data_IF_558824468339
#
_entry.id   IF_558824468339
#
_cell.length_a   1.000
_cell.length_b   1.000
_cell.length_c   1.000
_cell.angle_alpha   90.00
_cell.angle_beta   90.00
_cell.angle_gamma   90.00
#
_symmetry.space_group_name_H-M   'P 1'
#
loop_
_entity.id
_entity.type
_entity.pdbx_description
1 polymer ?
#
# COMPACT_ATOMS: atom_id res chain seq x y z
N UNK A 1 -22.33 -17.85 -17.59
CA UNK A 1 -21.25 -18.17 -16.86
C UNK A 1 -21.58 -18.96 -15.42
N UNK A 2 -20.41 -19.63 -14.73
CA UNK A 2 -20.29 -20.36 -14.11
C UNK A 2 -21.00 -19.87 -12.77
N UNK A 3 -22.15 -19.90 -11.94
CA UNK A 3 -22.58 -19.29 -11.23
C UNK A 3 -21.68 -19.64 -10.13
N UNK A 4 -21.43 -18.86 -9.11
CA UNK A 4 -21.18 -18.50 -7.86
C UNK A 4 -19.50 -18.53 -7.32
N UNK A 5 -18.70 -17.75 -8.24
CA UNK A 5 -17.21 -17.49 -8.19
C UNK A 5 -17.28 -16.08 -7.68
N UNK A 6 -16.88 -15.47 -6.40
CA UNK A 6 -16.59 -14.20 -5.38
C UNK A 6 -16.04 -13.49 -6.20
N UNK A 7 -16.67 -12.29 -6.30
CA UNK A 7 -15.79 -10.95 -7.65
C UNK A 7 -15.28 -10.26 -6.27
N UNK A 8 -13.91 -10.29 -6.05
CA UNK A 8 -13.16 -9.20 -5.16
C UNK A 8 -12.61 -7.93 -5.75
N UNK A 9 -12.37 -6.88 -5.68
CA UNK A 9 -11.85 -6.01 -6.41
C UNK A 9 -10.89 -4.87 -4.91
N UNK A 10 -9.68 -4.62 -5.63
CA UNK A 10 -8.97 -3.80 -4.89
C UNK A 10 -8.91 -2.95 -5.68
N UNK A 11 -9.64 -1.85 -5.01
CA UNK A 11 -9.01 -0.21 -5.72
C UNK A 11 -8.03 0.31 -4.93
N UNK A 12 -7.04 1.34 -5.68
CA UNK A 12 -6.07 1.85 -5.43
C UNK A 12 -5.97 3.35 -6.34
N UNK A 13 -6.12 4.35 -5.40
CA UNK A 13 -5.91 5.42 -5.72
C UNK A 13 -4.28 6.16 -6.27
N UNK A 14 -4.42 6.43 -7.48
CA UNK A 14 -2.99 7.09 -8.15
C UNK A 14 -2.60 8.09 -7.65
N UNK A 15 -1.31 7.91 -6.81
CA UNK A 15 -0.28 8.64 -6.79
C UNK A 15 -1.22 9.64 -5.87
N UNK A 16 -1.91 9.22 -4.54
CA UNK A 16 -2.90 9.69 -4.14
C UNK A 16 -3.04 11.38 -3.69
N UNK A 17 -2.17 11.59 -2.39
CA UNK A 17 -1.45 12.58 -1.52
C UNK A 17 -1.36 13.81 -3.04
N UNK A 18 -0.07 13.11 -3.79
CA UNK A 18 0.09 14.28 -5.19
C UNK A 18 -1.76 14.60 -5.76
N UNK A 19 -1.85 13.46 -6.44
CA UNK A 19 -3.44 13.42 -7.32
C UNK A 19 -4.17 14.59 -6.38
N UNK A 20 -4.50 14.78 -4.70
CA UNK A 20 -5.48 15.24 -3.80
C UNK A 20 -5.43 16.98 -4.33
N UNK A 21 -3.99 16.86 -4.11
CA UNK A 21 -2.69 17.91 -4.25
C UNK A 21 -3.49 18.87 -5.84
N UNK A 22 -3.18 18.12 -6.96
CA UNK A 22 -3.96 18.63 -8.17
C UNK A 22 -4.94 18.57 -8.41
N UNK A 23 -6.23 18.16 -7.53
CA UNK A 23 -7.51 18.14 -7.79
C UNK A 23 -7.80 20.02 -7.13
N UNK A 24 -7.00 19.92 -6.17
CA UNK A 24 -7.45 21.42 -5.40
C UNK A 24 -6.75 22.49 -6.07
N UNK A 25 -5.09 22.13 -7.19
CA UNK A 25 -4.84 23.41 -7.44
C UNK A 25 -4.68 22.83 -8.76
N UNK A 26 -6.06 23.26 -9.56
CA UNK A 26 -5.91 22.92 -10.89
C UNK A 26 -4.79 23.49 -12.13
N UNK A 27 -4.02 24.67 -11.56
CA UNK A 27 -2.49 25.08 -12.26
C UNK A 27 -1.40 24.36 -12.00
N UNK A 28 -1.48 23.19 -11.12
CA UNK A 28 -0.36 22.31 -11.25
C UNK A 28 -0.80 21.21 -11.79
N UNK A 29 -1.53 21.14 -12.86
CA UNK A 29 -2.40 19.53 -13.89
C UNK A 29 -1.35 19.40 -14.49
N UNK A 30 -0.61 20.29 -15.32
CA UNK A 30 0.19 19.60 -15.87
C UNK A 30 1.82 19.99 -15.49
N UNK A 31 2.04 19.94 -14.29
CA UNK A 31 3.33 20.34 -13.44
C UNK A 31 4.04 19.17 -12.80
N UNK A 32 5.08 18.65 -12.64
CA UNK A 32 5.53 17.82 -12.14
C UNK A 32 5.51 18.49 -10.17
N UNK A 33 5.17 17.27 -9.57
CA UNK A 33 4.39 17.95 -8.24
C UNK A 33 4.54 16.48 -7.08
N UNK A 34 5.11 16.91 -6.24
CA UNK A 34 5.64 15.88 -5.10
C UNK A 34 4.97 16.28 -3.84
N UNK A 35 4.28 15.83 -2.92
CA UNK A 35 4.01 15.94 -1.59
C UNK A 35 5.05 15.55 -0.64
N UNK A 36 5.64 16.37 0.04
CA UNK A 36 7.36 16.16 0.57
C UNK A 36 7.23 16.60 2.03
N UNK A 37 8.25 16.34 2.96
CA UNK A 37 8.18 16.71 4.38
C UNK A 37 9.35 17.72 4.16
N UNK A 38 8.98 19.04 5.27
CA UNK A 38 9.97 20.49 5.20
C UNK A 38 10.86 20.81 4.49
N UNK A 39 11.02 21.27 3.15
CA UNK A 39 11.99 21.04 2.34
C UNK A 39 13.88 21.83 3.46
N UNK A 40 13.25 22.88 3.95
CA UNK A 40 14.52 23.03 4.86
C UNK A 40 14.76 21.78 6.05
N UNK A 41 14.92 20.91 6.43
CA UNK A 41 14.68 19.57 6.74
C UNK A 41 15.45 18.93 6.05
N UNK A 42 16.98 18.48 6.50
CA UNK A 42 17.95 17.88 5.82
C UNK A 42 16.86 16.61 5.79
N UNK A 43 15.80 15.95 6.84
CA UNK A 43 15.59 14.64 6.29
C UNK A 43 13.96 14.69 5.56
N UNK A 44 13.57 15.68 4.67
CA UNK A 44 12.67 15.61 3.62
C UNK A 44 12.49 14.67 3.16
N UNK A 45 11.37 14.00 3.24
CA UNK A 45 11.34 12.70 2.16
C UNK A 45 10.16 12.99 1.30
N UNK A 46 10.33 12.82 -0.14
CA UNK A 46 8.96 12.84 -1.17
C UNK A 46 8.01 11.31 -0.31
N UNK A 47 6.55 11.91 -0.06
CA UNK A 47 5.75 11.06 0.55
C UNK A 47 4.79 10.32 -0.69
N UNK A 48 4.72 11.61 -1.60
CA UNK A 48 4.48 10.91 -3.12
C UNK A 48 4.48 11.93 -4.67
N UNK A 49 4.63 11.04 -5.47
CA UNK A 49 5.18 11.80 -6.44
C UNK A 49 3.97 11.69 -7.48
N UNK A 50 3.57 12.56 -8.65
CA UNK A 50 2.75 12.37 -9.35
C UNK A 50 3.30 11.80 -10.28
N UNK A 51 2.29 11.33 -11.56
CA UNK A 51 3.00 10.35 -12.66
C UNK A 51 4.26 11.02 -13.43
N UNK A 52 4.18 12.97 -13.80
CA UNK A 52 4.85 13.32 -14.47
C UNK A 52 5.99 13.74 -13.78
N UNK A 53 6.10 13.21 -12.07
CA UNK A 53 7.65 13.12 -11.78
C UNK A 53 8.25 12.30 -11.19
N UNK A 54 7.71 10.96 -11.65
CA UNK A 54 7.83 9.75 -11.99
C UNK A 54 8.27 9.48 -13.13
N UNK A 55 7.97 10.07 -14.21
CA UNK A 55 8.84 10.23 -15.56
C UNK A 55 10.27 10.85 -15.60
N UNK A 56 10.15 11.80 -14.58
CA UNK A 56 12.12 12.51 -14.20
C UNK A 56 12.79 11.78 -13.29
N UNK A 57 12.41 10.74 -13.05
CA UNK A 57 13.06 9.42 -12.19
C UNK A 57 12.68 9.65 -10.74
N UNK A 58 12.09 10.19 -10.17
CA UNK A 58 11.39 10.87 -8.74
C UNK A 58 10.89 9.59 -8.16
N UNK A 59 10.92 9.30 -7.03
CA UNK A 59 10.41 8.10 -6.48
C UNK A 59 9.81 8.49 -5.28
N UNK A 60 8.99 7.91 -4.67
CA UNK A 60 8.55 7.54 -3.12
C UNK A 60 9.86 7.02 -2.10
N UNK A 61 9.46 8.01 -1.21
CA UNK A 61 10.77 7.80 0.16
C UNK A 61 12.60 8.46 -0.32
N UNK A 62 12.50 8.74 -1.18
CA UNK A 62 13.69 9.62 -2.25
C UNK A 62 13.79 10.79 -1.21
N UNK A 63 14.85 11.37 -1.16
CA UNK A 63 15.65 12.80 -0.19
C UNK A 63 14.44 13.75 -1.15
N UNK A 64 14.35 14.38 -0.30
CA UNK A 64 14.03 15.84 -1.45
C UNK A 64 14.94 16.46 -2.15
N UNK A 65 16.45 16.79 -1.58
CA UNK A 65 17.23 17.26 -2.69
C UNK A 65 17.62 15.94 -3.68
N UNK A 66 17.53 15.26 -3.65
CA UNK A 66 17.77 14.22 -5.02
C UNK A 66 16.81 14.67 -5.72
N UNK A 67 15.46 14.52 -5.05
CA UNK A 67 14.37 15.22 -6.38
C UNK A 67 14.47 16.41 -7.26
N UNK A 68 15.05 17.31 -6.45
CA UNK A 68 15.21 18.45 -6.90
C UNK A 68 16.16 18.62 -8.05
N UNK A 69 17.12 17.98 -7.52
CA UNK A 69 18.51 17.99 -8.56
C UNK A 69 18.25 17.12 -9.64
N UNK A 70 16.93 16.01 -10.21
CA UNK A 70 16.41 15.60 -11.18
C UNK A 70 15.48 16.86 -11.56
N UNK A 71 14.74 17.25 -11.28
CA UNK A 71 13.66 18.11 -11.39
C UNK A 71 13.65 19.94 -10.52
N UNK A 72 14.79 20.54 -11.27
CA UNK A 72 14.54 21.83 -10.87
C UNK A 72 13.22 22.77 -10.59
N UNK A 73 12.46 22.43 -11.61
CA UNK A 73 10.99 22.99 -11.67
C UNK A 73 10.01 22.22 -10.63
N UNK A 74 10.38 21.45 -9.93
CA UNK A 74 9.59 20.42 -9.46
C UNK A 74 8.72 21.11 -8.35
N UNK A 75 6.88 21.16 -8.62
CA UNK A 75 6.09 21.44 -7.30
C UNK A 75 6.51 20.87 -6.27
N UNK A 76 6.95 21.28 -4.94
CA UNK A 76 7.01 20.89 -3.85
C UNK A 76 6.06 21.27 -2.63
N UNK A 77 4.94 20.62 -2.36
CA UNK A 77 3.47 20.89 -1.55
C UNK A 77 3.88 20.22 -0.09
N UNK A 78 3.63 21.05 0.94
CA UNK A 78 3.64 20.00 2.58
C UNK A 78 2.17 19.47 2.70
N UNK A 79 2.68 17.86 3.57
CA UNK A 79 1.08 17.18 3.24
C UNK A 79 0.20 18.05 4.17
N UNK A 80 -1.03 18.20 3.71
CA UNK A 80 -2.06 18.45 4.74
C UNK A 80 -3.15 17.14 4.46
N UNK A 81 -2.28 16.24 5.62
CA UNK A 81 -3.10 15.09 6.37
C UNK A 81 -4.28 14.91 6.23
N UNK A 82 -5.18 16.14 7.14
CA UNK A 82 -7.13 15.83 7.22
C UNK A 82 -7.41 15.92 6.08
N UNK A 83 -7.21 16.92 5.20
CA UNK A 83 -7.51 16.75 3.74
C UNK A 83 -7.32 15.19 2.76
N UNK A 84 -6.40 14.50 3.34
CA UNK A 84 -6.20 13.44 2.51
C UNK A 84 -7.00 11.89 2.93
N UNK A 85 -7.21 12.26 4.28
CA UNK A 85 -8.01 11.43 5.36
C UNK A 85 -9.78 12.04 4.48
N UNK A 86 -9.96 13.19 4.63
CA UNK A 86 -11.33 13.64 4.94
C UNK A 86 -11.88 12.99 2.82
N UNK A 87 -10.79 13.04 1.72
CA UNK A 87 -10.90 12.59 0.31
C UNK A 87 -11.09 11.10 0.75
N UNK A 88 -10.19 10.53 1.44
CA UNK A 88 -10.42 8.88 1.61
C UNK A 88 -11.59 8.38 2.31
N UNK A 89 -12.02 9.29 3.50
CA UNK A 89 -13.36 8.90 3.56
C UNK A 89 -14.70 9.20 2.60
N UNK A 90 -14.43 9.98 2.00
CA UNK A 90 -15.72 10.11 0.51
C UNK A 90 -15.45 9.58 -0.57
N UNK A 91 -13.94 8.83 -0.87
CA UNK A 91 -14.13 7.63 -1.28
C UNK A 91 -14.47 6.42 -0.91
N UNK A 92 -14.52 6.59 0.18
CA UNK A 92 -15.23 4.73 1.06
C UNK A 92 -16.87 4.94 0.87
N UNK A 93 -17.40 6.08 1.31
CA UNK A 93 -18.62 6.49 0.88
C UNK A 93 -19.49 6.36 -0.59
N UNK A 94 -18.27 6.86 -1.89
CA UNK A 94 -18.36 6.06 -2.69
C UNK A 94 -18.54 4.98 -2.69
N UNK A 95 -17.45 3.77 -2.36
CA UNK A 95 -17.81 2.30 -2.62
C UNK A 95 -18.86 2.18 -1.64
N UNK A 96 -19.21 2.24 -0.47
CA UNK A 96 -20.38 1.85 -0.38
C UNK A 96 -21.59 1.71 -0.45
N UNK A 97 -21.47 2.59 -1.66
CA UNK A 97 -22.71 3.06 -2.35
C UNK A 97 -22.96 2.16 -3.98
N UNK A 98 -22.06 0.94 -3.49
CA UNK A 98 -22.30 0.00 -4.29
C UNK A 98 -22.02 -1.90 -4.21
N UNK A 99 -21.22 -1.69 -2.49
CA UNK A 99 -21.43 -3.04 -1.60
C UNK A 99 -21.40 -2.16 -0.59
N UNK A 100 -21.98 -3.33 0.49
CA UNK A 100 -21.67 -2.81 1.71
C UNK A 100 -20.42 -4.00 2.67
N UNK A 101 -19.68 -4.42 1.19
CA UNK A 101 -18.59 -5.15 1.85
C UNK A 101 -17.23 -4.05 1.39
N UNK A 102 -17.10 -2.95 2.40
CA UNK A 102 -16.06 -2.74 1.97
C UNK A 102 -14.68 -2.36 3.51
N UNK A 103 -13.81 -2.90 3.20
CA UNK A 103 -12.11 -3.02 3.61
C UNK A 103 -11.30 -2.39 3.31
N UNK A 104 -11.05 -1.04 4.35
CA UNK A 104 -10.13 0.18 4.13
C UNK A 104 -8.91 -0.55 4.57
N UNK A 105 -7.67 -0.51 3.46
CA UNK A 105 -6.37 -1.33 3.99
C UNK A 105 -5.07 -0.31 4.15
N UNK A 106 -5.21 0.52 3.30
CA UNK A 106 -4.16 1.99 3.54
C UNK A 106 -5.02 3.13 3.41
N UNK A 107 -5.36 4.56 3.49
CA UNK A 107 -5.44 5.48 2.76
C UNK A 107 -6.02 5.91 1.50
N UNK A 108 -5.26 5.10 0.62
CA UNK A 108 -5.71 5.26 -0.61
C UNK A 108 -6.15 3.72 -1.19
N UNK A 109 -6.08 2.47 -0.87
CA UNK A 109 -6.29 1.26 -1.03
C UNK A 109 -7.57 0.76 0.15
N UNK A 110 -8.39 0.11 -0.96
CA UNK A 110 -9.34 -0.70 -0.38
C UNK A 110 -10.09 -1.57 -1.04
N UNK A 111 -10.11 -2.96 -0.06
CA UNK A 111 -10.60 -4.08 -1.04
C UNK A 111 -12.40 -3.87 -1.20
N UNK A 112 -13.04 -4.24 -2.40
CA UNK A 112 -14.72 -4.29 -2.67
C UNK A 112 -15.17 -5.89 -2.66
N UNK A 113 -15.74 -6.60 -1.97
CA UNK A 113 -16.54 -7.67 -2.08
C UNK A 113 -17.63 -7.19 -3.15
N UNK A 114 -17.59 -7.45 -4.35
CA UNK A 114 -19.16 -6.75 -4.94
C UNK A 114 -19.88 -8.07 -5.74
N UNK A 115 -19.44 -9.24 -5.41
CA UNK A 115 -20.30 -10.51 -5.95
C UNK A 115 -22.12 -10.35 -5.53
N UNK A 116 -21.97 -10.30 -4.60
CA UNK A 116 -23.65 -9.86 -4.27
C UNK A 116 -24.45 -8.67 -5.04
N UNK A 117 -23.99 -7.61 -5.25
CA UNK A 117 -24.22 -6.46 -5.93
C UNK A 117 -24.01 -6.41 -7.62
N UNK A 118 -22.85 -7.27 -7.69
CA UNK A 118 -22.93 -7.48 -9.07
C UNK A 118 -24.10 -7.28 -10.62
N UNK A 119 -24.66 -8.20 -9.98
CA UNK A 119 -26.03 -8.21 -11.14
C UNK A 119 -26.79 -7.30 -11.39
N UNK A 120 -26.11 -5.72 -10.49
CA UNK A 120 -27.00 -4.58 -11.21
C UNK A 120 -26.37 -3.46 -11.82
N UNK A 121 -25.17 -4.20 -12.04
CA UNK A 121 -24.00 -3.32 -12.92
C UNK A 121 -23.56 -3.78 -14.23
N UNK A 122 -23.64 -5.20 -14.14
CA UNK A 122 -22.90 -5.97 -15.25
C UNK A 122 -21.92 -6.45 -14.98
N UNK A 123 -20.89 -6.40 -15.80
CA UNK A 123 -20.18 -7.15 -15.57
C UNK A 123 -19.08 -6.70 -14.51
N UNK A 124 -17.59 -7.32 -14.13
CA UNK A 124 -17.06 -6.63 -13.01
C UNK A 124 -16.11 -5.57 -13.16
N UNK A 125 -15.95 -5.65 -15.12
CA UNK A 125 -15.20 -4.53 -15.41
C UNK A 125 -16.07 -3.09 -15.92
N UNK A 126 -17.40 -3.22 -16.03
CA UNK A 126 -18.01 -2.13 -16.18
C UNK A 126 -18.27 -1.46 -14.85
N UNK A 127 -18.72 -2.35 -14.10
CA UNK A 127 -18.66 -1.88 -12.51
C UNK A 127 -17.38 -1.14 -11.78
N UNK A 128 -16.24 -1.64 -12.05
CA UNK A 128 -15.08 -0.60 -12.13
C UNK A 128 -15.28 0.72 -12.51
N UNK A 129 -15.63 0.59 -13.99
CA UNK A 129 -15.28 1.77 -14.72
C UNK A 129 -16.37 2.80 -14.16
N UNK A 130 -17.56 2.38 -13.58
CA UNK A 130 -18.83 3.00 -13.15
C UNK A 130 -18.01 4.14 -12.03
N UNK A 131 -17.41 3.02 -11.14
CA UNK A 131 -16.72 3.59 -9.80
C UNK A 131 -16.00 4.69 -10.04
N UNK A 132 -14.81 4.18 -10.97
CA UNK A 132 -13.57 4.67 -11.40
C UNK A 132 -14.08 6.10 -11.76
N UNK A 133 -14.94 6.64 -13.04
CA UNK A 133 -15.68 7.60 -13.42
C UNK A 133 -16.45 8.28 -11.88
N UNK A 134 -17.28 8.09 -11.16
CA UNK A 134 -17.66 8.21 -9.68
C UNK A 134 -16.85 8.99 -8.94
N UNK A 135 -15.75 8.36 -8.49
CA UNK A 135 -14.79 8.83 -7.73
C UNK A 135 -13.77 9.83 -8.64
N UNK A 136 -13.43 9.79 -9.84
CA UNK A 136 -12.83 10.87 -10.31
C UNK A 136 -13.88 12.24 -10.57
N UNK A 137 -15.24 12.28 -10.79
CA UNK A 137 -15.85 13.15 -10.72
C UNK A 137 -15.98 14.08 -9.39
N UNK A 138 -16.24 13.20 -8.31
CA UNK A 138 -16.49 13.75 -6.79
C UNK A 138 -15.16 14.01 -6.79
N UNK A 139 -14.07 14.01 -6.75
CA UNK A 139 -12.74 13.78 -5.63
C UNK A 139 -11.78 14.65 -6.79
N UNK A 140 -11.70 14.33 -8.12
CA UNK A 140 -10.58 14.38 -9.29
C UNK A 140 -9.35 13.29 -9.32
N UNK A 141 -9.67 12.50 -8.24
CA UNK A 141 -8.26 11.12 -7.89
C UNK A 141 -8.85 9.86 -9.06
N UNK A 142 -7.76 10.14 -9.57
CA UNK A 142 -8.26 8.42 -10.50
C UNK A 142 -7.90 7.14 -10.15
N UNK A 143 -8.96 6.11 -9.55
CA UNK A 143 -9.12 5.03 -8.86
C UNK A 143 -8.70 3.92 -9.85
N UNK A 144 -7.84 2.95 -9.21
CA UNK A 144 -7.28 1.67 -10.56
C UNK A 144 -7.74 0.35 -9.64
N UNK A 145 -8.10 -0.34 -10.06
CA UNK A 145 -8.73 -2.12 -9.62
C UNK A 145 -8.23 -3.27 -10.47
N UNK A 146 -7.29 -3.88 -9.52
CA UNK A 146 -7.39 -5.12 -9.87
C UNK A 146 -8.42 -6.07 -9.06
N UNK A 147 -8.94 -7.14 -9.68
CA UNK A 147 -10.00 -8.01 -9.73
C UNK A 147 -9.63 -9.14 -9.64
N UNK A 148 -10.09 -10.19 -8.57
CA UNK A 148 -10.00 -10.91 -8.70
C UNK A 148 -10.96 -12.06 -7.73
N UNK A 149 -10.86 -13.22 -7.65
CA UNK A 149 -11.57 -14.41 -6.79
C UNK A 149 -10.88 -14.06 -5.41
N UNK A 150 -10.17 -13.23 -4.75
CA UNK A 150 -9.79 -13.18 -3.18
C UNK A 150 -8.90 -11.77 -3.20
N UNK A 151 -8.36 -11.21 -2.39
CA UNK A 151 -8.20 -10.10 -1.71
C UNK A 151 -6.56 -10.82 -2.34
N UNK A 152 -5.80 -11.62 -2.62
CA UNK A 152 -4.33 -11.56 -2.64
C UNK A 152 -4.57 -11.39 -4.12
N UNK A 153 -5.53 -12.08 -4.42
CA UNK A 153 -5.29 -12.03 -5.73
C UNK A 153 -5.40 -10.77 -6.63
N UNK A 154 -6.69 -9.85 -5.80
CA UNK A 154 -7.17 -8.42 -6.07
C UNK A 154 -5.92 -7.35 -6.09
N UNK A 155 -5.63 -7.78 -4.91
CA UNK A 155 -4.21 -6.90 -5.07
C UNK A 155 -2.81 -7.20 -5.44
N UNK A 156 -2.54 -8.45 -5.64
CA UNK A 156 -1.77 -8.76 -6.47
C UNK A 156 -1.94 -8.38 -8.21
N UNK A 157 -3.34 -8.39 -8.64
CA UNK A 157 -3.77 -7.89 -10.25
C UNK A 157 -3.54 -6.61 -10.07
N UNK A 158 -3.96 -6.00 -9.37
CA UNK A 158 -3.88 -4.02 -9.04
C UNK A 158 -2.32 -3.40 -8.98
N UNK A 159 -1.67 -3.90 -7.95
CA UNK A 159 -0.62 -3.63 -7.97
C UNK A 159 0.33 -3.75 -9.39
N UNK A 160 0.12 -5.10 -10.38
CA UNK A 160 1.59 -5.81 -11.17
C UNK A 160 0.91 -5.42 -12.53
N UNK A 161 -0.46 -5.09 -12.78
CA UNK A 161 -1.30 -5.24 -13.72
C UNK A 161 -1.77 -3.99 -14.16
N UNK A 162 -2.89 -3.40 -12.98
CA UNK A 162 -3.66 -2.61 -13.30
C UNK A 162 -3.01 -0.93 -13.37
N UNK A 163 -1.97 -0.97 -12.31
CA UNK A 163 -1.17 0.03 -12.02
C UNK A 163 -0.12 0.65 -13.49
N UNK A 164 0.01 -0.52 -14.45
CA UNK A 164 0.76 -0.59 -15.67
C UNK A 164 0.19 -0.40 -16.53
N UNK A 165 -0.91 -0.55 -16.86
CA UNK A 165 -1.83 -0.42 -18.14
C UNK A 165 -3.00 1.14 -18.15
N UNK A 166 -3.07 1.60 -19.35
CA UNK A 166 -3.76 2.80 -19.53
C UNK A 166 -5.15 3.07 -18.77
N UNK A 167 -6.08 1.56 -18.94
CA UNK A 167 -7.52 1.91 -18.22
C UNK A 167 -7.17 1.83 -16.62
N UNK A 168 -6.43 1.26 -15.82
CA UNK A 168 -6.57 1.41 -14.59
C UNK A 168 -6.88 -0.11 -14.29
N UNK A 169 -6.86 -1.12 -15.37
CA UNK A 169 -8.12 -2.16 -14.78
C UNK A 169 -7.36 -3.65 -15.40
N UNK A 170 -7.89 -4.74 -14.33
CA UNK A 170 -7.19 -5.36 -14.45
C UNK A 170 -7.61 -6.99 -13.89
N UNK A 171 -8.44 -8.15 -14.52
CA UNK A 171 -8.84 -9.39 -13.90
C UNK A 171 -7.88 -10.32 -13.84
N UNK A 172 -7.33 -11.10 -12.65
CA UNK A 172 -6.58 -12.02 -12.79
C UNK A 172 -7.33 -13.26 -12.23
N UNK A 173 -7.39 -13.94 -13.03
CA UNK A 173 -8.03 -15.38 -12.31
C UNK A 173 -7.10 -16.40 -12.24
N UNK A 174 -7.38 -17.51 -11.59
CA UNK A 174 -6.49 -18.37 -10.89
C UNK A 174 -5.86 -19.83 -11.81
N UNK A 175 -7.02 -19.79 -12.86
CA UNK A 175 -6.51 -20.65 -14.26
C UNK A 175 -5.09 -19.75 -14.97
N UNK A 176 -5.45 -18.08 -14.99
CA UNK A 176 -3.92 -17.90 -15.94
C UNK A 176 -2.84 -17.35 -15.38
N UNK A 177 -2.97 -17.99 -13.68
CA UNK A 177 -1.36 -17.58 -12.68
C UNK A 177 -0.44 -18.12 -13.64
N UNK A 178 -0.06 -19.44 -13.91
CA UNK A 178 0.98 -19.94 -15.13
C UNK A 178 1.51 -19.09 -16.07
N UNK A 179 0.42 -18.25 -16.67
CA UNK A 179 0.97 -17.48 -17.74
C UNK A 179 1.33 -15.78 -17.52
N UNK A 180 0.71 -15.09 -16.34
CA UNK A 180 0.95 -14.24 -16.33
C UNK A 180 1.87 -13.80 -15.07
N UNK A 181 1.01 -14.13 -13.33
CA UNK A 181 1.75 -13.92 -12.15
C UNK A 181 2.75 -14.90 -12.02
N UNK A 182 3.16 -16.24 -12.54
CA UNK A 182 4.10 -16.86 -12.10
C UNK A 182 5.59 -16.66 -12.71
N UNK A 183 5.39 -15.54 -14.11
CA UNK A 183 6.40 -15.63 -14.74
C UNK A 183 7.24 -14.14 -13.86
N UNK A 184 6.51 -13.26 -13.25
CA UNK A 184 7.12 -12.58 -12.25
C UNK A 184 8.34 -12.84 -11.49
N UNK A 185 9.44 -11.66 -11.28
CA UNK A 185 10.32 -12.28 -10.37
C UNK A 185 9.57 -12.30 -8.76
N UNK A 186 9.69 -12.62 -7.76
CA UNK A 186 9.69 -12.93 -6.63
C UNK A 186 9.80 -11.35 -5.71
N UNK A 187 10.27 -10.81 -6.42
CA UNK A 187 10.01 -9.11 -5.73
C UNK A 187 8.98 -8.85 -6.00
N UNK A 188 8.34 -8.89 -6.60
CA UNK A 188 6.52 -8.60 -7.06
C UNK A 188 5.57 -9.34 -6.18
N UNK A 189 6.13 -10.36 -5.43
CA UNK A 189 5.10 -10.99 -4.97
C UNK A 189 4.86 -10.47 -3.32
N UNK A 190 3.39 -9.90 -3.16
CA UNK A 190 2.61 -9.84 -2.29
C UNK A 190 3.56 -10.41 -0.83
N UNK A 191 3.46 -8.93 0.10
CA UNK A 191 4.24 -9.97 1.00
C UNK A 191 5.81 -10.12 1.62
N UNK A 192 6.44 -10.13 0.08
CA UNK A 192 8.00 -10.20 -0.07
C UNK A 192 8.64 -8.88 -0.41
N UNK A 193 9.13 -8.51 1.21
CA UNK A 193 9.62 -7.55 0.71
C UNK A 193 11.59 -7.26 0.64
N UNK A 194 12.37 -6.51 0.21
CA UNK A 194 13.48 -6.43 -0.11
C UNK A 194 14.53 -7.51 0.45
N UNK A 195 13.79 -7.97 1.94
CA UNK A 195 15.43 -8.89 2.41
C UNK A 195 14.60 -10.15 1.72
N UNK A 196 13.34 -10.90 1.91
CA UNK A 196 12.86 -11.93 1.77
C UNK A 196 13.12 -11.85 0.31
N UNK A 197 12.92 -11.16 -0.59
CA UNK A 197 13.22 -11.14 -2.31
C UNK A 197 14.82 -11.47 -2.11
N UNK A 198 15.48 -11.39 -1.36
CA UNK A 198 17.09 -11.49 -1.59
C UNK A 198 17.44 -13.15 -0.99
N UNK A 199 16.56 -13.29 0.48
CA UNK A 199 16.05 -15.15 0.88
C UNK A 199 15.99 -16.18 -0.23
N UNK A 200 14.78 -15.52 -0.94
CA UNK A 200 14.22 -16.31 -2.22
C UNK A 200 15.25 -16.63 -3.11
N UNK A 201 15.68 -15.44 -3.33
CA UNK A 201 16.75 -15.66 -4.65
C UNK A 201 17.98 -16.45 -4.14
N UNK A 202 18.39 -16.70 -2.81
CA UNK A 202 19.37 -17.43 -2.50
C UNK A 202 19.19 -18.93 -2.32
N UNK A 203 17.44 -18.82 -1.87
CA UNK A 203 16.85 -20.16 -1.99
C UNK A 203 16.21 -20.85 -3.33
N UNK A 204 17.11 -20.08 -4.71
CA UNK A 204 17.25 -20.81 -5.79
C UNK A 204 15.66 -20.63 -6.11
N UNK A 205 14.57 -19.84 -5.47
CA UNK A 205 13.52 -18.89 -5.99
C UNK A 205 13.55 -17.58 -6.86
N UNK A 206 13.53 -17.74 -7.87
CA UNK A 206 13.61 -16.16 -8.27
C UNK A 206 12.53 -15.59 -8.69
N UNK A 207 11.29 -16.26 -9.09
CA UNK A 207 9.92 -15.88 -9.65
C UNK A 207 9.05 -16.61 -8.66
N UNK A 208 8.04 -15.90 -8.70
CA UNK A 208 6.74 -16.24 -7.80
C UNK A 208 6.18 -17.62 -8.44
N UNK A 209 6.20 -17.74 -9.72
CA UNK A 209 6.03 -19.20 -10.20
C UNK A 209 7.36 -20.37 -9.22
N UNK A 210 8.13 -20.07 -9.46
CA UNK A 210 9.16 -21.18 -7.98
C UNK A 210 8.95 -20.78 -7.19
N UNK A 211 8.17 -20.34 -6.44
CA UNK A 211 7.70 -20.28 -5.13
C UNK A 211 6.44 -21.26 -4.68
N UNK A 212 5.49 -21.05 -5.92
CA UNK A 212 4.65 -21.45 -5.99
C UNK A 212 4.45 -23.28 -6.76
N UNK A 213 5.24 -23.70 -7.18
CA UNK A 213 5.54 -24.64 -7.75
C UNK A 213 6.34 -25.57 -6.98
N UNK A 214 6.90 -24.91 -5.84
CA UNK A 214 8.02 -26.21 -4.50
C UNK A 214 6.83 -26.59 -3.85
N UNK A 215 6.80 -28.16 -3.91
CA UNK A 215 6.31 -28.77 -2.69
C UNK A 215 6.29 -27.92 -1.11
N UNK A 216 5.09 -27.57 -0.77
CA UNK A 216 5.15 -27.09 0.62
C UNK A 216 6.22 -27.69 1.36
N UNK A 217 5.96 -29.21 2.16
CA UNK A 217 6.98 -29.64 2.89
C UNK A 217 8.41 -29.04 2.27
N UNK A 218 9.06 -29.17 1.14
CA UNK A 218 9.71 -28.97 0.77
C UNK A 218 10.16 -27.13 0.42
N UNK A 219 9.47 -26.73 0.35
CA UNK A 219 9.29 -25.12 0.60
C UNK A 219 9.65 -24.64 2.48
N UNK A 220 8.88 -25.70 3.01
CA UNK A 220 9.06 -25.36 5.00
C UNK A 220 10.25 -25.41 5.09
N UNK A 221 11.14 -26.94 4.56
CA UNK A 221 11.94 -27.11 4.74
C UNK A 221 13.31 -26.20 4.50
N UNK A 222 13.31 -25.38 3.48
CA UNK A 222 14.40 -24.54 3.05
C UNK A 222 14.04 -23.32 3.74
N UNK A 223 12.81 -22.88 4.48
CA UNK A 223 12.90 -21.78 4.94
C UNK A 223 13.42 -22.03 7.08
N UNK A 224 13.05 -23.73 7.12
CA UNK A 224 13.43 -24.01 8.49
C UNK A 224 15.02 -23.80 8.11
N UNK A 225 16.24 -24.21 7.04
CA UNK A 225 17.17 -24.04 7.50
C UNK A 225 17.60 -22.80 7.22
N UNK A 226 17.23 -21.30 7.03
CA UNK A 226 17.52 -20.66 6.94
C UNK A 226 16.79 -19.65 8.38
N UNK A 227 15.97 -20.35 8.93
CA UNK A 227 15.31 -19.06 9.80
C UNK A 227 14.70 -19.83 10.67
N UNK A 228 15.00 -21.03 10.60
CA UNK A 228 14.39 -21.88 12.03
C UNK A 228 13.27 -22.42 12.02
N UNK A 229 12.52 -23.05 13.42
CA UNK A 229 11.46 -24.02 13.40
C UNK A 229 10.12 -23.22 12.93
N UNK A 230 10.10 -21.70 13.59
CA UNK A 230 8.99 -21.25 13.96
C UNK A 230 8.78 -20.57 11.98
N UNK A 231 9.41 -21.08 10.95
CA UNK A 231 9.16 -20.54 9.81
C UNK A 231 7.76 -20.93 8.85
N UNK A 232 7.89 -22.51 9.53
CA UNK A 232 6.32 -23.02 8.68
C UNK A 232 5.45 -21.94 8.32
N UNK A 233 4.91 -21.27 8.80
CA UNK A 233 3.71 -20.47 8.90
C UNK A 233 4.10 -18.98 7.64
N UNK A 234 5.44 -19.34 7.77
CA UNK A 234 5.64 -17.84 6.57
C UNK A 234 6.12 -18.74 5.37
N UNK A 235 6.83 -19.72 5.44
CA UNK A 235 6.52 -21.02 4.00
C UNK A 235 5.09 -20.92 3.80
N UNK A 236 3.88 -21.45 4.44
CA UNK A 236 2.77 -21.41 3.98
C UNK A 236 2.04 -20.20 3.31
N UNK A 237 2.04 -18.85 4.17
CA UNK A 237 2.01 -18.04 3.79
C UNK A 237 2.53 -17.83 2.47
N UNK A 238 3.64 -17.45 2.12
CA UNK A 238 4.24 -17.19 0.83
C UNK A 238 3.74 -18.28 -0.40
N UNK A 239 3.62 -19.32 0.14
CA UNK A 239 2.85 -20.53 -0.74
C UNK A 239 1.28 -20.15 -1.73
N UNK A 240 0.56 -19.76 -0.21
CA UNK A 240 -0.96 -19.53 -0.56
C UNK A 240 -0.28 -18.22 -1.05
N UNK A 241 0.00 -17.19 -0.96
CA UNK A 241 0.11 -15.70 -2.26
C UNK A 241 0.64 -16.50 -3.62
N UNK A 242 1.54 -17.36 -3.63
CA UNK A 242 2.01 -17.80 -4.71
C UNK A 242 1.35 -18.20 -5.75
N UNK A 243 0.43 -19.06 -5.09
CA UNK A 243 -0.59 -19.65 -5.31
C UNK A 243 -2.70 -18.88 -5.87
N UNK A 244 -2.58 -17.50 -5.05
CA UNK A 244 -3.19 -16.85 -5.18
C UNK A 244 -4.55 -17.87 -4.33
N UNK A 245 -4.08 -18.09 -2.90
CA UNK A 245 -4.94 -18.92 -2.12
C UNK A 245 -5.38 -17.92 -0.70
N UNK A 246 -6.61 -17.79 -0.61
CA UNK A 246 -6.92 -17.08 -0.02
C UNK A 246 -8.19 -16.79 0.71
N UNK A 247 -8.73 -17.12 1.87
CA UNK A 247 -10.29 -17.87 2.67
C UNK A 247 -10.64 -16.36 3.40
N UNK A 248 -9.82 -15.27 2.89
CA UNK A 248 -10.23 -14.43 4.07
C UNK A 248 -11.07 -13.57 3.41
N UNK A 249 -12.51 -13.52 4.30
CA UNK A 249 -13.68 -12.53 3.66
C UNK A 249 -12.81 -11.05 3.66
N UNK A 250 -13.79 -10.28 2.74
CA UNK A 250 -13.78 -8.84 2.81
C UNK A 250 -14.87 -8.42 3.95
N UNK A 251 -13.79 -7.96 5.21
CA UNK A 251 -14.21 -7.23 5.92
C UNK A 251 -14.52 -6.32 6.72
N UNK A 252 -16.13 -5.29 6.37
CA UNK A 252 -16.22 -4.30 6.80
C UNK A 252 -15.92 -3.95 8.23
N UNK A 253 -15.33 -2.73 8.88
CA UNK A 253 -15.04 -2.06 9.94
C UNK A 253 -13.73 -2.84 10.47
N UNK A 254 -12.58 -3.29 9.91
CA UNK A 254 -11.57 -3.82 10.09
C UNK A 254 -10.83 -2.29 11.40
N UNK A 255 -11.18 -1.33 10.95
CA UNK A 255 -10.86 -0.08 11.66
C UNK A 255 -11.56 0.04 12.91
N UNK A 256 -12.56 -0.23 13.08
CA UNK A 256 -13.50 -0.08 13.88
C UNK A 256 -13.15 -1.23 15.07
N UNK A 257 -12.24 -1.67 15.12
CA UNK A 257 -11.50 -2.71 16.44
C UNK A 257 -10.49 -1.59 17.23
N UNK A 258 -10.38 -1.65 18.60
CA UNK A 258 -9.04 -0.89 18.73
C UNK A 258 -7.61 -1.18 18.24
N UNK A 259 -6.94 -0.13 18.08
CA UNK A 259 -5.48 -0.39 17.88
C UNK A 259 -4.77 -1.15 19.13
N UNK A 260 -4.58 -2.29 18.73
CA UNK A 260 -3.32 -3.13 19.71
C UNK A 260 -2.03 -2.57 19.78
N UNK A 261 -1.93 -1.55 19.29
CA UNK A 261 -0.70 -0.30 19.52
C UNK A 261 -1.06 0.75 19.26
N UNK A 262 -0.40 1.81 20.16
CA UNK A 262 -0.41 2.76 19.27
C UNK A 262 1.26 3.28 19.74
N UNK A 263 1.77 4.02 18.76
CA UNK A 263 3.35 5.04 19.46
C UNK A 263 3.22 5.69 18.01
N UNK A 264 4.52 6.91 18.82
CA UNK A 264 4.95 8.36 18.07
C UNK A 264 6.59 8.14 18.08
N UNK A 265 6.93 8.08 17.12
CA UNK A 265 8.27 8.18 16.63
C UNK A 265 8.88 9.11 15.90
N UNK A 266 9.85 10.12 15.90
CA UNK A 266 10.59 10.66 15.41
C UNK A 266 11.90 10.48 14.65
N UNK A 267 12.47 10.78 13.88
CA UNK A 267 13.37 11.41 13.57
C UNK A 267 14.04 12.57 13.97
N UNK A 268 15.02 12.57 14.85
CA UNK A 268 15.80 13.71 14.86
C UNK A 268 16.71 14.45 13.67
N UNK A 269 16.27 15.76 14.19
CA UNK A 269 16.87 16.95 13.14
C UNK A 269 18.12 17.32 13.27
N UNK A 270 18.87 16.65 14.34
CA UNK A 270 20.43 16.34 14.40
C UNK A 270 20.67 15.48 15.09
N UNK A 271 21.48 15.22 15.18
CA UNK A 271 22.25 14.29 16.55
C UNK A 271 22.29 14.98 17.91
N UNK A 272 21.96 14.24 18.90
CA UNK A 272 22.00 14.57 20.44
C UNK A 272 22.78 13.86 21.26
N UNK A 273 23.98 14.52 21.94
CA UNK A 273 24.61 14.17 22.99
C UNK A 273 24.70 13.95 24.03
N UNK A 274 23.76 15.12 24.44
CA UNK A 274 23.42 15.39 26.18
C UNK A 274 21.86 15.29 26.48
N UNK A 275 21.80 14.65 27.40
CA UNK A 275 20.89 14.23 28.01
C UNK A 275 19.67 14.85 28.66
N UNK A 276 20.00 16.30 28.69
CA UNK A 276 19.19 16.94 29.07
C UNK A 276 18.31 17.44 27.77
N UNK A 277 18.90 17.88 26.64
CA UNK A 277 18.32 17.43 25.25
C UNK A 277 17.27 16.16 24.65
N UNK A 278 18.13 15.49 24.93
CA UNK A 278 17.32 13.93 25.00
C UNK A 278 15.97 14.23 25.80
N UNK A 279 15.99 14.47 26.92
CA UNK A 279 14.68 14.36 27.67
C UNK A 279 13.81 14.89 27.45
N UNK A 280 14.00 16.58 26.40
CA UNK A 280 13.03 17.26 26.39
C UNK A 280 12.08 16.34 24.76
N UNK A 281 13.01 15.99 24.03
CA UNK A 281 12.21 15.42 23.06
C UNK A 281 11.83 14.08 23.62
N UNK A 282 12.24 13.65 24.05
CA UNK A 282 11.58 11.89 24.97
C UNK A 282 9.76 12.64 25.35
N UNK A 283 10.22 13.66 26.32
CA UNK A 283 9.02 14.67 26.78
C UNK A 283 7.50 14.74 25.61
N UNK A 284 8.16 15.07 25.07
CA UNK A 284 7.31 15.88 23.69
C UNK A 284 6.73 14.34 23.22
N UNK A 285 7.31 13.57 22.45
CA UNK A 285 6.93 12.02 22.11
C UNK A 285 5.76 11.58 22.99
N UNK A 286 6.26 11.60 24.46
CA UNK A 286 5.68 11.07 25.79
C UNK A 286 4.22 11.62 25.26
N UNK A 287 4.19 13.02 25.90
CA UNK A 287 2.60 14.07 25.53
C UNK A 287 1.89 14.12 24.42
N UNK A 288 2.48 13.29 23.26
CA UNK A 288 1.83 12.80 21.97
C UNK A 288 0.95 11.65 22.38
N UNK A 289 1.80 10.52 23.14
CA UNK A 289 1.30 9.12 22.69
C UNK A 289 0.24 9.49 24.26
N UNK A 290 0.70 9.99 25.24
CA UNK A 290 -0.21 9.59 26.74
C UNK A 290 -1.59 10.64 26.28
N UNK A 291 -1.61 11.57 25.17
CA UNK A 291 -3.08 12.07 24.79
C UNK A 291 -4.33 10.85 24.28
N UNK A 292 -3.46 9.88 23.84
CA UNK A 292 -4.15 9.06 23.20
C UNK A 292 -4.95 7.71 24.08
N UNK A 293 -4.01 7.03 24.84
CA UNK A 293 -4.79 6.20 25.53
C UNK A 293 -3.59 6.18 27.08
N UNK A 294 -4.41 5.95 28.58
CA UNK A 294 -3.33 5.74 29.20
C UNK A 294 -2.92 4.36 29.91
N UNK A 295 -2.00 3.78 29.71
CA UNK A 295 -1.53 2.30 30.03
C UNK A 295 -0.23 2.34 29.60
N UNK A 296 0.54 1.57 30.17
CA UNK A 296 2.18 0.75 29.46
C UNK A 296 3.08 1.85 28.72
N UNK A 297 4.01 2.54 28.78
CA UNK A 297 4.97 2.78 27.78
C UNK A 297 6.29 2.36 27.75
N UNK A 298 6.46 1.70 26.39
CA UNK A 298 7.89 0.98 25.74
C UNK A 298 8.53 2.10 25.17
N UNK A 299 9.81 3.00 25.71
CA UNK A 299 10.62 3.63 24.60
C UNK A 299 11.67 2.75 24.37
N UNK A 300 11.72 2.64 23.14
CA UNK A 300 13.16 2.12 22.16
C UNK A 300 13.88 3.34 21.41
N UNK A 301 15.01 2.91 21.78
CA UNK A 301 16.14 3.88 20.78
C UNK A 301 17.32 3.31 20.18
N UNK A 302 17.05 3.22 18.64
CA UNK A 302 18.14 2.59 17.77
C UNK A 302 18.65 3.71 16.50
N UNK A 303 19.66 3.89 16.08
CA UNK A 303 20.41 4.63 15.29
C UNK A 303 19.60 6.00 15.26
N UNK A 304 19.80 6.82 16.51
CA UNK A 304 19.10 7.99 16.42
C UNK A 304 17.62 8.21 16.44
N UNK A 305 17.17 7.36 16.25
CA UNK A 305 15.51 7.33 16.31
C UNK A 305 14.98 6.68 17.61
N UNK A 306 14.17 7.59 18.04
CA UNK A 306 13.53 7.15 19.36
C UNK A 306 11.60 7.04 18.91
N UNK A 307 10.96 5.95 19.48
CA UNK A 307 10.05 5.50 19.39
C UNK A 307 9.56 5.36 20.76
N UNK A 308 8.34 5.47 21.02
CA UNK A 308 7.49 5.48 22.47
C UNK A 308 5.95 4.84 22.17
#
# INVERSE_FOLDING_TARGET
MKSNNRVVMLADCQSFYASVEKADHPEYKNRPLVVAGDPERRSGIVLAACPLAKEKGITTAERLGEALAKCPDLVVIKPRMQKYIDVSMQITEIYKSYTDLVEPYSIDEQFLDVTGSLHLYGTPVELAQIIQRHVMEATGVRARFGIAETKILAKTACDNFAKKNPSGLYILSKDTLADTLWKLPVSSMFMAGSKMTRHFNVMGLPTIGSVAQTPLSKLKQMMRRKFGKNSDISAEMYWRIANGIDDSPVRPGTHQVDPKSVGHMMTLPRDYAKLEEIKVVLLGIYIKTCVHKGSNLLILWRNNIFQV
#
